data_IF_321238344347
#
_entry.id   IF_321238344347
#
_cell.length_a   1.000
_cell.length_b   1.000
_cell.length_c   1.000
_cell.angle_alpha   90.00
_cell.angle_beta   90.00
_cell.angle_gamma   90.00
#
_symmetry.space_group_name_H-M   'P 1'
#
loop_
_entity.id
_entity.type
_entity.pdbx_description
1 polymer ?
#
# COMPACT_ATOMS: atom_id res chain seq x y z
N UNK A 1 -0.35 -30.71 -58.63
CA UNK A 1 1.02 -30.66 -57.44
C UNK A 1 0.59 -28.99 -56.93
N UNK A 2 -0.78 -28.93 -56.33
CA UNK A 2 -0.67 -27.98 -55.60
C UNK A 2 -1.57 -27.63 -54.07
N UNK A 3 -1.36 -29.18 -53.70
CA UNK A 3 -2.35 -29.38 -52.72
C UNK A 3 -1.66 -28.73 -51.01
N UNK A 4 -0.44 -28.61 -51.21
CA UNK A 4 0.58 -28.30 -50.10
C UNK A 4 0.74 -26.98 -49.49
N UNK A 5 1.28 -26.14 -50.30
CA UNK A 5 0.79 -24.97 -49.95
C UNK A 5 -0.56 -24.07 -49.19
N UNK A 6 -2.07 -24.25 -49.67
CA UNK A 6 -2.60 -24.44 -48.52
C UNK A 6 -2.55 -24.37 -46.84
N UNK A 7 -1.95 -25.84 -47.09
CA UNK A 7 -1.81 -26.20 -45.74
C UNK A 7 -0.33 -25.23 -45.24
N UNK A 8 0.51 -25.40 -45.53
CA UNK A 8 1.77 -24.40 -44.97
C UNK A 8 0.82 -22.79 -44.71
N UNK A 9 -0.13 -21.92 -45.22
CA UNK A 9 -0.40 -21.08 -44.95
C UNK A 9 -1.69 -21.01 -43.63
N UNK A 10 -2.52 -22.03 -43.71
CA UNK A 10 -3.63 -22.09 -41.86
C UNK A 10 -2.50 -22.34 -41.41
N UNK A 11 -1.49 -23.45 -41.73
CA UNK A 11 -0.33 -23.64 -40.12
C UNK A 11 0.59 -22.25 -39.85
N UNK A 12 0.41 -21.23 -40.87
CA UNK A 12 1.38 -20.21 -40.68
C UNK A 12 0.23 -19.10 -39.62
N UNK A 13 -0.80 -18.84 -40.46
CA UNK A 13 -2.14 -17.94 -39.59
C UNK A 13 -2.13 -18.59 -38.25
N UNK A 14 -2.48 -19.82 -38.05
CA UNK A 14 -2.40 -20.51 -36.75
C UNK A 14 -1.45 -19.89 -36.19
N UNK A 15 -0.09 -20.06 -36.26
CA UNK A 15 1.00 -19.62 -35.71
C UNK A 15 0.93 -17.81 -35.24
N UNK A 16 0.77 -17.41 -36.34
CA UNK A 16 0.58 -15.57 -35.88
C UNK A 16 -0.73 -15.60 -34.86
N UNK A 17 -1.72 -16.22 -34.75
CA UNK A 17 -2.57 -16.32 -33.79
C UNK A 17 -2.36 -16.35 -32.37
N UNK A 18 -1.67 -17.83 -32.50
CA UNK A 18 -1.19 -18.28 -31.17
C UNK A 18 0.17 -17.23 -30.63
N UNK A 19 0.97 -16.91 -30.96
CA UNK A 19 1.86 -15.59 -31.24
C UNK A 19 1.20 -14.82 -30.41
N UNK A 20 0.19 -14.44 -30.93
CA UNK A 20 -0.57 -12.61 -30.24
C UNK A 20 -1.15 -12.90 -29.34
N UNK A 21 -1.62 -14.10 -29.07
CA UNK A 21 -2.57 -14.64 -27.80
C UNK A 21 -1.08 -14.85 -26.66
N UNK A 22 -0.18 -15.18 -26.80
CA UNK A 22 1.01 -15.14 -25.82
C UNK A 22 1.58 -13.78 -25.86
N UNK A 23 1.58 -13.23 -26.69
CA UNK A 23 2.26 -11.79 -26.44
C UNK A 23 1.35 -10.73 -25.44
N UNK A 24 -0.36 -10.88 -26.25
CA UNK A 24 -0.94 -10.17 -24.93
C UNK A 24 -1.05 -10.31 -23.76
N UNK A 25 -0.96 -11.53 -23.69
CA UNK A 25 -1.12 -12.94 -22.23
C UNK A 25 0.56 -12.31 -21.41
N UNK A 26 1.41 -12.24 -22.02
CA UNK A 26 2.22 -11.84 -21.24
C UNK A 26 2.66 -10.13 -21.16
N UNK A 27 2.31 -9.22 -21.63
CA UNK A 27 1.90 -7.82 -21.69
C UNK A 27 0.92 -7.97 -20.10
N UNK A 28 -0.51 -8.52 -20.36
CA UNK A 28 -1.18 -8.22 -19.13
C UNK A 28 -0.47 -9.08 -18.03
N UNK A 29 0.16 -10.18 -17.64
CA UNK A 29 0.38 -10.52 -16.84
C UNK A 29 1.63 -9.64 -16.03
N UNK A 30 2.55 -9.00 -16.83
CA UNK A 30 3.57 -7.93 -16.81
C UNK A 30 3.55 -6.82 -15.84
N UNK A 31 1.66 -6.49 -16.74
CA UNK A 31 1.37 -5.02 -15.99
C UNK A 31 0.73 -5.28 -15.04
N UNK A 32 0.39 -6.29 -14.61
CA UNK A 32 -0.33 -6.68 -13.38
C UNK A 32 0.82 -6.97 -12.01
N UNK A 33 1.57 -7.61 -12.52
CA UNK A 33 2.51 -7.89 -11.52
C UNK A 33 3.01 -6.50 -11.07
N UNK A 34 3.51 -5.75 -12.16
CA UNK A 34 4.13 -4.23 -11.68
C UNK A 34 3.41 -3.69 -10.88
N UNK A 35 2.08 -3.82 -11.20
CA UNK A 35 0.72 -2.80 -10.15
C UNK A 35 0.88 -3.27 -9.03
N UNK A 36 0.49 -4.40 -9.04
CA UNK A 36 0.47 -5.38 -7.60
C UNK A 36 1.63 -5.46 -6.87
N UNK A 37 2.73 -5.34 -7.48
CA UNK A 37 4.25 -5.62 -6.65
C UNK A 37 4.90 -3.82 -6.45
N UNK A 38 4.09 -3.15 -6.91
CA UNK A 38 4.84 -1.74 -6.80
C UNK A 38 5.05 -1.52 -5.32
N UNK A 39 6.16 -1.43 -5.12
CA UNK A 39 6.47 -1.12 -3.71
C UNK A 39 5.81 -0.16 -2.24
N UNK A 40 5.34 1.13 -3.72
CA UNK A 40 5.32 2.24 -2.79
C UNK A 40 3.87 1.88 -2.60
N UNK A 41 2.40 1.11 -3.06
CA UNK A 41 1.29 0.56 -2.60
C UNK A 41 1.46 -0.16 -1.54
N UNK A 42 2.45 -0.96 -2.18
CA UNK A 42 2.75 -2.18 -0.62
C UNK A 42 3.09 -1.50 0.79
N UNK A 43 3.84 -0.20 0.21
CA UNK A 43 4.20 0.28 1.86
C UNK A 43 2.87 1.06 2.47
N UNK A 44 2.18 1.74 1.85
CA UNK A 44 1.24 2.18 2.05
C UNK A 44 0.04 1.57 2.97
N UNK A 45 0.03 -0.20 2.28
CA UNK A 45 -0.96 -1.14 2.95
C UNK A 45 -0.37 -1.41 4.10
N UNK A 46 0.72 -1.56 3.79
CA UNK A 46 1.55 -1.77 5.89
C UNK A 46 1.42 -0.67 6.36
N UNK A 47 1.34 0.75 5.85
CA UNK A 47 1.18 1.39 7.25
C UNK A 47 0.22 1.96 7.57
N UNK A 48 -0.99 1.91 6.76
CA UNK A 48 -2.15 1.49 7.38
C UNK A 48 -2.83 0.71 8.53
N UNK A 49 -2.29 -1.00 7.50
CA UNK A 49 -2.27 -2.07 9.09
C UNK A 49 -2.19 -1.89 10.27
N UNK A 50 -0.74 -1.43 10.26
CA UNK A 50 0.60 -0.70 11.22
C UNK A 50 -0.24 -0.15 12.27
N UNK A 51 -0.64 1.20 11.54
CA UNK A 51 -1.15 2.42 12.15
C UNK A 51 -2.67 1.95 13.13
N UNK A 52 -3.64 1.10 12.25
CA UNK A 52 -4.83 0.57 13.29
C UNK A 52 -4.15 -0.38 14.21
N UNK A 53 -3.66 -1.24 13.96
CA UNK A 53 -2.60 -1.82 15.06
C UNK A 53 -2.51 -1.23 16.30
N UNK A 54 -1.12 0.06 16.07
CA UNK A 54 -1.21 0.70 16.84
C UNK A 54 -2.41 1.59 17.17
N UNK A 55 -2.87 2.24 17.34
CA UNK A 55 -4.14 2.54 17.69
C UNK A 55 -4.82 1.90 18.24
N UNK A 56 -5.09 0.62 18.21
CA UNK A 56 -6.14 -0.64 18.67
C UNK A 56 -4.87 -0.69 20.03
N UNK A 57 -3.63 -0.54 19.91
CA UNK A 57 -2.84 -1.29 21.00
C UNK A 57 -2.77 -0.29 22.15
N UNK A 58 -2.99 1.22 22.00
CA UNK A 58 -3.38 2.42 22.83
C UNK A 58 -4.34 2.51 22.98
N UNK A 59 -5.35 2.08 22.41
CA UNK A 59 -6.47 2.24 23.05
C UNK A 59 -6.83 0.43 24.36
N UNK A 60 -6.03 -0.27 23.94
CA UNK A 60 -5.89 -1.19 25.17
C UNK A 60 -4.87 -0.88 26.36
N UNK A 61 -4.51 0.13 26.44
CA UNK A 61 -3.25 0.54 27.28
C UNK A 61 -1.74 -0.42 27.34
N UNK A 62 -1.50 -0.79 26.11
CA UNK A 62 -0.37 -1.46 25.73
C UNK A 62 0.71 -0.41 26.23
N UNK A 63 1.65 -0.73 27.00
CA UNK A 63 2.97 -0.37 27.51
C UNK A 63 3.03 1.00 27.90
N UNK A 64 1.81 1.29 28.61
CA UNK A 64 1.53 2.54 29.44
C UNK A 64 0.50 3.47 28.92
N UNK A 65 0.54 3.54 27.35
CA UNK A 65 -0.26 4.48 26.88
C UNK A 65 -1.77 4.40 27.08
N UNK A 66 -2.20 4.08 28.15
CA UNK A 66 -3.46 4.71 28.86
C UNK A 66 -4.19 5.95 28.17
N UNK A 67 -5.21 5.97 27.86
CA UNK A 67 -6.01 7.50 27.54
C UNK A 67 -7.15 7.08 28.24
N UNK A 68 -7.46 8.39 28.68
CA UNK A 68 -9.11 8.83 29.35
C UNK A 68 -9.73 8.55 28.25
N UNK A 69 -9.22 8.49 26.81
CA UNK A 69 -10.90 8.59 26.00
C UNK A 69 -10.14 8.08 24.67
N UNK A 70 -11.00 6.96 23.54
CA UNK A 70 -10.71 6.56 22.73
C UNK A 70 -10.17 7.03 21.90
N UNK A 71 -9.00 6.66 20.92
CA UNK A 71 -8.81 7.06 19.82
C UNK A 71 -8.92 6.24 18.67
N UNK A 72 -9.51 6.84 17.61
CA UNK A 72 -10.39 6.25 15.91
C UNK A 72 -9.28 6.80 15.11
N UNK A 73 -8.82 5.79 14.56
CA UNK A 73 -8.00 5.73 13.06
C UNK A 73 -9.27 6.53 12.19
N UNK A 74 -8.58 7.40 11.62
CA UNK A 74 -9.67 8.33 10.52
C UNK A 74 -9.21 8.12 8.91
N UNK A 75 -7.93 7.85 8.75
CA UNK A 75 -7.06 6.88 7.67
C UNK A 75 -6.04 7.53 7.25
N UNK A 76 -5.62 7.58 5.96
CA UNK A 76 -4.29 8.56 5.58
C UNK A 76 -4.43 9.21 4.22
N UNK A 77 -3.62 10.03 3.92
CA UNK A 77 -3.23 10.41 2.73
C UNK A 77 -1.82 10.53 2.52
N UNK A 78 -2.02 11.02 1.65
CA UNK A 78 -0.04 10.47 0.61
C UNK A 78 -0.02 11.46 -0.45
N UNK A 79 0.90 12.23 -0.52
CA UNK A 79 1.42 13.02 -2.08
C UNK A 79 2.30 11.61 -2.36
N UNK A 80 2.00 12.16 -4.61
CA UNK A 80 2.79 10.78 -5.31
C UNK A 80 3.70 11.76 -5.83
N UNK A 81 5.11 11.40 -5.60
CA UNK A 81 5.62 12.29 -6.69
C UNK A 81 6.58 11.18 -7.81
N UNK A 82 5.75 11.56 -9.04
CA UNK A 82 6.29 9.99 -9.78
C UNK A 82 6.03 8.94 -9.13
N UNK A 83 6.58 7.77 -9.39
CA UNK A 83 6.53 6.40 -8.43
C UNK A 83 6.77 6.29 -7.25
N UNK A 84 7.00 7.50 -6.56
CA UNK A 84 7.26 7.19 -5.16
C UNK A 84 6.01 8.13 -4.23
N UNK A 85 5.47 7.34 -3.35
CA UNK A 85 4.48 8.09 -2.35
C UNK A 85 5.14 8.58 -0.90
N UNK A 86 5.05 10.38 -1.29
CA UNK A 86 5.75 10.42 -0.33
C UNK A 86 4.92 11.63 0.79
N UNK A 87 5.24 12.31 1.78
CA UNK A 87 3.82 13.00 3.13
C UNK A 87 2.85 11.83 3.65
N UNK A 88 3.45 10.78 3.78
CA UNK A 88 1.80 9.90 4.66
C UNK A 88 1.54 10.29 5.51
N UNK A 89 0.62 10.79 5.77
CA UNK A 89 -0.14 11.63 7.16
C UNK A 89 -0.72 10.70 7.53
N UNK A 90 -1.01 10.12 8.54
CA UNK A 90 -2.21 9.42 8.84
C UNK A 90 -2.99 10.46 10.12
N UNK A 91 -4.39 10.06 9.95
CA UNK A 91 -5.27 10.97 10.60
C UNK A 91 -5.81 10.16 11.85
N UNK A 92 -6.00 10.95 12.85
CA UNK A 92 -6.44 9.74 14.36
C UNK A 92 -6.76 10.70 14.46
N UNK A 93 -8.63 10.65 14.83
CA UNK A 93 -9.46 11.37 15.72
C UNK A 93 -9.74 11.09 17.10
N UNK A 94 -9.62 12.16 17.92
CA UNK A 94 -9.66 11.92 19.59
C UNK A 94 -10.76 12.90 19.83
N UNK A 95 -11.12 12.13 21.34
CA UNK A 95 -11.90 12.89 22.29
C UNK A 95 -11.84 13.37 23.00
N UNK A 96 -10.75 13.00 23.49
CA UNK A 96 -9.77 13.60 25.24
C UNK A 96 -8.67 14.24 24.05
N UNK A 97 -8.22 14.95 24.71
CA UNK A 97 -6.60 15.60 24.46
C UNK A 97 -5.39 14.31 24.97
N UNK A 98 -4.64 13.95 23.82
CA UNK A 98 -3.75 12.99 23.65
C UNK A 98 -2.10 13.25 24.15
N UNK A 99 -1.65 12.58 25.39
CA UNK A 99 -0.27 12.97 25.30
C UNK A 99 0.66 12.88 24.28
N UNK A 100 1.70 13.96 23.67
CA UNK A 100 2.75 13.53 22.73
C UNK A 100 3.55 12.63 22.69
N UNK A 101 3.49 11.51 23.38
CA UNK A 101 4.31 10.17 23.74
C UNK A 101 3.18 9.16 23.07
N UNK A 102 1.99 9.21 22.90
CA UNK A 102 1.05 8.41 22.13
C UNK A 102 1.15 8.37 20.82
N UNK A 103 1.58 10.08 19.99
CA UNK A 103 1.84 10.22 18.50
C UNK A 103 3.20 9.55 18.45
N UNK A 104 4.28 9.32 19.15
CA UNK A 104 5.50 8.60 19.28
C UNK A 104 5.47 7.29 19.33
N UNK A 105 4.69 6.70 19.97
CA UNK A 105 4.65 5.38 20.62
C UNK A 105 4.05 5.31 18.89
N UNK A 106 2.72 5.43 18.77
CA UNK A 106 2.36 5.28 17.15
C UNK A 106 3.13 5.44 15.92
N UNK A 107 4.15 6.22 15.61
CA UNK A 107 4.82 6.31 14.70
C UNK A 107 5.88 5.36 14.53
N UNK A 108 6.44 5.51 16.04
CA UNK A 108 7.44 4.36 16.22
C UNK A 108 7.13 2.69 15.71
N UNK A 109 5.95 2.26 16.65
CA UNK A 109 5.22 1.02 16.54
C UNK A 109 5.32 0.67 14.63
N UNK A 110 4.70 1.54 14.22
CA UNK A 110 4.43 1.42 12.35
C UNK A 110 5.59 1.06 12.11
N UNK A 111 6.65 2.84 12.20
CA UNK A 111 8.09 2.36 11.33
C UNK A 111 8.75 0.61 11.77
N UNK A 112 8.88 0.20 13.08
CA UNK A 112 9.09 -0.81 13.87
C UNK A 112 8.89 -1.76 13.65
N UNK A 113 7.80 -2.17 13.64
CA UNK A 113 6.60 -3.39 13.23
C UNK A 113 6.57 -4.00 11.70
N UNK A 114 6.59 -2.91 10.53
CA UNK A 114 6.24 -3.50 9.44
C UNK A 114 7.77 -2.87 8.57
N UNK A 115 8.94 -2.45 9.30
CA UNK A 115 10.12 -2.43 8.88
C UNK A 115 10.40 -1.28 7.91
N UNK A 116 9.75 -0.10 8.28
CA UNK A 116 9.19 1.14 7.22
C UNK A 116 10.61 1.77 6.78
N UNK A 117 11.17 1.98 5.72
CA UNK A 117 12.09 3.18 5.82
C UNK A 117 11.86 4.28 5.48
N UNK A 118 11.97 5.11 6.91
CA UNK A 118 12.08 6.57 7.18
C UNK A 118 12.45 7.45 6.18
N UNK A 119 13.65 7.25 5.31
CA UNK A 119 14.59 7.86 4.17
C UNK A 119 13.81 7.84 3.09
N UNK A 120 12.90 7.41 2.88
CA UNK A 120 12.18 6.78 1.83
C UNK A 120 10.83 7.84 1.82
N UNK A 121 9.98 7.46 3.17
CA UNK A 121 8.75 7.26 3.25
C UNK A 121 8.74 8.61 4.33
N UNK A 122 8.16 9.73 4.34
CA UNK A 122 8.01 11.00 5.15
C UNK A 122 6.75 10.25 5.89
N UNK A 123 6.90 10.14 7.11
CA UNK A 123 5.40 9.52 7.95
C UNK A 123 5.46 10.17 9.01
N UNK A 124 3.83 10.89 9.15
CA UNK A 124 3.56 11.84 9.83
C UNK A 124 2.09 11.21 10.42
N UNK A 125 1.87 12.19 11.91
CA UNK A 125 0.73 11.84 12.19
C UNK A 125 0.16 12.74 12.75
N UNK A 126 -1.21 13.52 12.30
CA UNK A 126 -1.94 14.20 12.66
C UNK A 126 -3.32 13.99 13.40
N UNK A 127 -3.69 14.54 14.64
CA UNK A 127 -4.57 14.13 15.28
C UNK A 127 -6.31 15.22 15.30
N UNK A 128 -6.97 14.76 14.82
CA UNK A 128 -8.43 15.90 14.20
C UNK A 128 -9.12 15.64 15.77
N UNK A 129 -9.33 17.08 16.62
CA UNK A 129 -10.01 16.89 17.61
C UNK A 129 -11.34 16.73 16.96
N UNK A 130 -11.90 16.26 17.76
CA UNK A 130 -13.62 16.03 17.14
C UNK A 130 -13.92 17.58 18.26
N UNK A 131 -14.22 18.35 17.85
CA UNK A 131 -14.88 19.65 18.67
C UNK A 131 -16.57 19.52 18.70
#
# INVERSE_FOLDING_TARGET
>A
MLKSSKRGQISFEFSIIVLSILLISTITITYFLTSSFDEGTRTLDKIDLGAKTAVSLVNSGYNGTELDGTIIYAGMTWDKAGNTYANITVYITNTTPVPSSTGAFIKNYVVDSQNIDTTKYDFNISWAGLN
#
